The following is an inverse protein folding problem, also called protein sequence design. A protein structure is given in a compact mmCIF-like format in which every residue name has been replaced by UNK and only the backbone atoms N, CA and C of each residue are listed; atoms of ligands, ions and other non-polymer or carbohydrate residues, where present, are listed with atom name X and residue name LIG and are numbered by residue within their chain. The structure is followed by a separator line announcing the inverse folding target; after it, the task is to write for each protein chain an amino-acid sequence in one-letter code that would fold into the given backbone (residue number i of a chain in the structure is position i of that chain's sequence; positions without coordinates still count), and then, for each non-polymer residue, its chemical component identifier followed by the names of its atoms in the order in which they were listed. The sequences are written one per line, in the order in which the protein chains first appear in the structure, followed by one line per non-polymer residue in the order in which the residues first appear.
data_IF_638585807480
#
_entry.id   IF_638585807480
#
_cell.length_a   1.000
_cell.length_b   1.000
_cell.length_c   1.000
_cell.angle_alpha   90.00
_cell.angle_beta   90.00
_cell.angle_gamma   90.00
#
_symmetry.space_group_name_H-M   'P 1'
#
loop_
_entity.id
_entity.type
_entity.pdbx_description
1 polymer ?
#
# COMPACT_ATOMS: atom_id res chain seq x y z
N UNK A 1 8.96 -29.63 6.94
CA UNK A 1 8.17 -28.48 5.39
C UNK A 1 9.41 -28.55 5.04
N UNK A 2 9.92 -28.65 3.63
CA UNK A 2 10.86 -28.23 2.62
C UNK A 2 10.79 -26.77 3.16
N UNK A 3 12.35 -26.21 3.19
CA UNK A 3 12.91 -24.83 3.04
C UNK A 3 12.06 -24.75 2.07
N UNK A 4 11.29 -22.88 2.10
CA UNK A 4 11.31 -22.66 0.66
C UNK A 4 12.40 -21.74 0.16
N UNK A 5 12.86 -22.65 -0.50
CA UNK A 5 13.86 -22.57 -1.73
C UNK A 5 14.31 -21.23 -2.27
N UNK A 6 13.37 -20.85 -2.66
CA UNK A 6 12.93 -19.62 -3.40
C UNK A 6 12.55 -18.49 -3.00
N UNK A 7 12.22 -18.69 -1.24
CA UNK A 7 11.83 -18.28 -0.41
C UNK A 7 10.71 -16.87 -0.70
N UNK A 8 9.95 -17.36 -1.18
CA UNK A 8 8.68 -16.26 -1.79
C UNK A 8 8.28 -15.25 -0.89
N UNK A 9 7.80 -16.04 0.38
CA UNK A 9 6.86 -15.22 1.48
C UNK A 9 7.66 -14.38 1.87
N UNK A 10 9.28 -14.64 2.01
CA UNK A 10 10.80 -13.29 2.06
C UNK A 10 10.33 -12.08 1.26
N UNK A 11 10.58 -12.81 0.12
CA UNK A 11 10.62 -12.14 -1.60
C UNK A 11 9.41 -11.10 -1.56
N UNK A 12 8.30 -11.43 -0.84
CA UNK A 12 6.27 -11.16 -0.87
C UNK A 12 6.84 -9.59 0.31
N UNK A 13 6.93 -9.66 1.40
CA UNK A 13 7.36 -9.33 2.43
C UNK A 13 8.24 -7.97 1.86
N UNK A 14 9.33 -8.20 1.23
CA UNK A 14 10.30 -7.24 1.01
C UNK A 14 9.47 -6.28 -0.35
N UNK A 15 8.93 -6.86 -0.86
CA UNK A 15 8.01 -6.08 -2.41
C UNK A 15 6.86 -4.97 -1.18
N UNK A 16 6.25 -5.44 -0.84
CA UNK A 16 5.34 -5.15 -0.08
C UNK A 16 5.87 -4.12 0.85
N UNK A 17 7.48 -3.76 1.59
CA UNK A 17 7.77 -2.45 2.53
C UNK A 17 8.50 -1.80 1.09
N UNK A 18 8.42 -1.72 -0.42
CA UNK A 18 9.09 -1.54 -0.58
C UNK A 18 8.27 -0.50 -1.41
N UNK A 19 7.12 -1.21 -1.79
CA UNK A 19 5.66 -0.20 -2.45
C UNK A 19 5.63 0.64 -1.44
N UNK A 20 5.17 0.26 0.01
CA UNK A 20 4.61 0.65 0.60
C UNK A 20 5.14 2.15 1.21
N UNK A 21 6.44 2.30 1.20
CA UNK A 21 7.72 3.71 1.66
C UNK A 21 7.26 4.44 0.13
N UNK A 22 7.50 4.00 -1.31
CA UNK A 22 7.51 4.60 -2.34
C UNK A 22 5.92 5.70 -1.96
N UNK A 23 5.26 4.88 -2.07
CA UNK A 23 3.73 5.45 -2.12
C UNK A 23 4.18 6.41 -0.50
N UNK A 24 3.81 6.41 0.30
CA UNK A 24 4.19 7.84 1.41
C UNK A 24 5.30 8.19 0.98
N UNK A 25 6.42 8.34 0.39
CA UNK A 25 7.34 9.02 0.00
C UNK A 25 6.77 10.06 -1.28
N UNK A 26 5.91 9.36 -2.15
CA UNK A 26 5.34 10.12 -3.12
C UNK A 26 4.24 11.14 -2.68
N UNK A 27 3.30 10.24 -1.44
CA UNK A 27 2.22 11.49 -0.98
C UNK A 27 2.69 12.53 0.07
N UNK A 28 3.23 12.38 0.84
CA UNK A 28 4.42 12.94 1.63
C UNK A 28 4.76 14.25 0.68
N UNK A 29 5.55 14.10 -0.26
CA UNK A 29 5.63 15.04 -1.20
C UNK A 29 4.49 15.87 -1.82
N UNK A 30 3.60 15.21 -1.97
CA UNK A 30 2.17 16.24 -2.50
C UNK A 30 1.76 16.62 -0.98
N UNK A 31 1.60 16.44 -0.19
CA UNK A 31 1.41 17.01 0.84
C UNK A 31 2.19 18.29 1.35
N UNK A 32 3.34 18.25 1.45
CA UNK A 32 3.97 19.35 1.55
C UNK A 32 4.07 20.48 0.64
N UNK A 33 3.82 20.30 -0.87
CA UNK A 33 3.74 21.29 -1.59
C UNK A 33 2.80 22.92 -1.04
N UNK A 34 3.62 23.98 -1.77
CA UNK A 34 2.76 25.33 -1.27
C UNK A 34 1.22 24.89 -2.16
N UNK A 35 0.37 25.80 -1.46
CA UNK A 35 -0.86 25.69 -1.94
C UNK A 35 -1.26 27.25 -2.42
N UNK A 36 -1.39 26.92 -3.74
CA UNK A 36 -1.85 28.45 -4.58
C UNK A 36 -3.24 28.54 -4.80
N UNK A 37 -3.67 27.53 -5.06
CA UNK A 37 -5.14 27.63 -6.15
C UNK A 37 -5.93 26.50 -5.25
N UNK A 38 -7.64 26.70 -4.97
CA UNK A 38 -8.62 25.46 -4.70
C UNK A 38 -8.17 24.11 -5.32
N UNK A 39 -7.72 24.26 -6.53
CA UNK A 39 -7.28 22.78 -6.82
C UNK A 39 -6.30 21.68 -6.03
N UNK A 40 -5.25 22.95 -5.68
CA UNK A 40 -4.25 22.66 -5.15
C UNK A 40 -4.45 21.65 -3.76
N UNK A 41 -5.89 22.56 -2.88
CA UNK A 41 -6.64 21.83 -2.19
C UNK A 41 -7.40 20.35 -1.76
N UNK A 42 -8.27 20.23 -3.16
CA UNK A 42 -8.92 19.21 -3.59
C UNK A 42 -7.87 18.10 -3.69
N UNK A 43 -5.96 18.37 -4.13
CA UNK A 43 -5.40 17.56 -4.24
C UNK A 43 -4.53 17.14 -2.77
N UNK A 44 -4.27 18.11 -2.19
CA UNK A 44 -3.91 17.96 -1.00
C UNK A 44 -4.69 16.97 -0.20
N UNK A 45 -6.28 17.35 -0.09
CA UNK A 45 -6.89 16.35 0.35
C UNK A 45 -7.40 14.80 0.12
N UNK A 46 -7.20 14.57 -1.06
CA UNK A 46 -6.71 13.73 -1.37
C UNK A 46 -5.97 12.50 -1.27
N UNK A 47 -4.74 13.51 -1.40
CA UNK A 47 -3.46 12.74 -0.87
C UNK A 47 -3.82 12.37 0.51
N UNK A 48 -4.47 13.47 1.56
CA UNK A 48 -4.38 12.88 2.96
C UNK A 48 -5.34 11.89 3.34
N UNK A 49 -6.29 11.26 2.24
CA UNK A 49 -7.33 10.17 2.30
C UNK A 49 -6.18 9.09 2.17
N UNK A 50 -5.28 9.37 0.53
CA UNK A 50 -4.77 8.19 0.51
C UNK A 50 -3.81 7.68 1.35
N UNK A 51 -2.98 8.80 2.02
CA UNK A 51 -2.10 8.60 3.21
C UNK A 51 -2.71 7.74 4.28
N UNK A 52 -3.88 8.09 5.15
CA UNK A 52 -4.39 7.38 5.56
C UNK A 52 -4.91 5.83 5.47
N UNK A 53 -4.81 5.62 3.87
CA UNK A 53 -4.84 4.26 3.90
C UNK A 53 -3.56 3.61 3.90
N UNK A 54 -2.52 3.79 3.19
CA UNK A 54 -1.79 3.12 3.03
C UNK A 54 -1.20 3.07 4.25
N UNK A 55 -1.09 4.11 4.77
CA UNK A 55 -0.39 3.96 6.74
C UNK A 55 -1.29 2.52 7.23
N UNK A 56 -2.56 2.31 7.06
CA UNK A 56 -3.46 1.20 7.51
C UNK A 56 -2.86 -0.14 6.81
N UNK A 57 -2.43 -0.11 5.23
CA UNK A 57 -1.64 -1.36 5.11
C UNK A 57 -0.21 -1.40 5.78
N UNK A 58 0.75 -0.07 6.05
CA UNK A 58 1.80 -0.57 6.85
C UNK A 58 1.67 -1.21 7.94
N UNK A 59 0.03 -0.47 8.97
CA UNK A 59 -0.35 -1.53 9.95
C UNK A 59 -0.29 -2.55 10.05
N UNK A 60 -1.07 -3.31 8.93
CA UNK A 60 -1.26 -5.37 8.42
C UNK A 60 -0.28 -5.45 8.35
N UNK A 61 1.06 -4.77 7.68
CA UNK A 61 2.15 -5.36 7.12
C UNK A 61 3.00 -5.27 8.40
N UNK A 62 3.06 -4.54 9.51
CA UNK A 62 3.82 -4.29 10.95
C UNK A 62 2.69 -5.88 11.82
N UNK A 63 1.66 -5.56 11.78
CA UNK A 63 1.05 -7.24 12.68
C UNK A 63 1.35 -8.62 11.84
N UNK A 64 1.52 -8.80 10.55
CA UNK A 64 2.25 -9.71 9.95
C UNK A 64 3.51 -10.32 10.08
N UNK A 65 4.57 -9.32 10.46
CA UNK A 65 5.90 -9.57 10.14
C UNK A 65 6.23 -10.02 12.07
N UNK A 66 6.67 -11.11 11.71
CA UNK A 66 7.21 -12.31 12.85
C UNK A 66 8.38 -11.35 13.49
N UNK A 67 8.60 -11.07 14.91
CA UNK A 67 9.50 -10.39 15.25
C UNK A 67 11.08 -10.77 15.88
N UNK A 68 11.52 -11.58 14.71
CA UNK A 68 13.20 -12.32 14.50
C UNK A 68 13.77 -10.94 14.43
N UNK A 69 13.97 -10.29 14.71
CA UNK A 69 14.45 -8.62 14.79
C UNK A 69 15.23 -8.21 15.87
N UNK A 70 16.33 -7.13 16.06
CA UNK A 70 16.55 -6.57 16.98
C UNK A 70 15.69 -5.92 17.91
N UNK A 71 16.52 -5.63 19.41
CA UNK A 71 15.35 -5.15 20.27
C UNK A 71 14.56 -4.01 20.04
N UNK A 72 15.51 -3.12 19.58
CA UNK A 72 15.49 -2.03 19.12
C UNK A 72 14.21 -1.96 17.91
N UNK A 73 14.37 -2.64 17.06
CA UNK A 73 13.79 -2.54 15.88
C UNK A 73 11.85 -3.36 16.37
N UNK A 74 12.02 -4.13 16.92
CA UNK A 74 11.04 -4.68 18.13
C UNK A 74 9.74 -3.63 18.58
N UNK A 75 11.35 -2.60 19.71
CA UNK A 75 10.45 -1.51 20.12
C UNK A 75 9.70 -0.46 18.91
N UNK A 76 10.77 -0.23 18.03
CA UNK A 76 9.80 0.70 17.00
C UNK A 76 8.79 0.01 16.42
N UNK A 77 8.16 -1.16 15.99
CA UNK A 77 7.24 -1.91 15.40
C UNK A 77 6.28 -1.47 16.59
N UNK A 78 6.51 -2.28 18.13
CA UNK A 78 5.29 -1.60 18.61
C UNK A 78 4.63 -0.21 19.26
N UNK A 79 6.04 0.31 18.72
CA UNK A 79 5.32 1.97 19.12
C UNK A 79 4.65 2.73 17.73
N UNK A 80 5.03 2.51 16.65
CA UNK A 80 4.16 2.73 14.82
C UNK A 80 3.45 1.90 15.24
N UNK A 81 2.70 0.55 15.40
CA UNK A 81 1.25 0.02 15.72
C UNK A 81 0.87 0.82 16.77
N UNK A 82 1.04 1.17 17.63
CA UNK A 82 0.10 1.76 18.48
C UNK A 82 -0.36 3.78 17.82
N UNK A 83 0.40 4.09 17.34
CA UNK A 83 0.38 5.22 16.30
C UNK A 83 -0.86 5.05 15.17
N UNK A 84 -0.67 3.74 14.22
CA UNK A 84 -1.23 3.99 13.33
C UNK A 84 -2.80 2.95 13.53
N UNK A 85 -3.10 3.18 15.11
CA UNK A 85 -4.62 2.75 15.55
C UNK A 85 -5.46 4.12 14.89
N UNK A 86 -5.40 5.35 14.78
CA UNK A 86 -6.09 6.17 14.21
C UNK A 86 -5.96 5.86 12.51
N UNK A 87 -5.11 5.64 12.17
CA UNK A 87 -4.94 5.33 10.49
C UNK A 87 -6.12 4.19 9.92
N UNK A 88 -6.24 3.16 10.96
CA UNK A 88 -7.11 1.84 10.27
C UNK A 88 -8.62 2.66 11.00
N UNK A 89 -8.48 3.73 12.10
CA UNK A 89 -9.97 3.85 12.48
C UNK A 89 -10.49 4.64 10.94
N UNK A 90 -9.62 5.44 10.74
CA UNK A 90 -9.98 6.75 9.46
C UNK A 90 -10.38 5.97 8.18
N UNK A 91 -9.17 4.21 7.94
CA UNK A 91 -9.84 3.25 6.84
C UNK A 91 -11.17 3.04 7.33
N UNK A 92 -11.33 2.46 8.49
CA UNK A 92 -12.53 1.72 8.23
C UNK A 92 -13.94 2.72 8.18
N UNK A 93 -13.82 4.34 8.54
CA UNK A 93 -14.81 5.19 8.68
C UNK A 93 -15.27 5.82 7.15
N UNK A 94 -13.47 6.21 6.71
CA UNK A 94 -13.90 7.30 5.75
C UNK A 94 -13.35 7.09 3.84
N UNK A 95 -12.57 5.68 4.18
CA UNK A 95 -11.48 5.30 2.92
C UNK A 95 -12.26 3.88 2.28
N UNK A 96 -12.36 3.15 3.50
CA UNK A 96 -12.44 1.33 2.86
C UNK A 96 -13.54 1.17 2.66
N UNK A 97 -14.88 1.52 3.28
CA UNK A 97 -16.19 1.66 2.99
C UNK A 97 -16.98 3.13 3.71
N UNK A 98 -17.32 4.01 2.89
CA UNK A 98 -17.69 5.24 3.39
C UNK A 98 -19.14 4.98 3.70
N UNK A 99 -18.59 4.93 5.46
CA UNK A 99 -19.84 4.71 6.36
C UNK A 99 -20.73 5.54 6.79
N UNK A 100 -22.40 5.05 6.03
CA UNK A 100 -23.69 5.88 6.16
C UNK A 100 -23.44 6.98 7.20
N UNK A 101 -23.30 6.60 8.47
CA UNK A 101 -23.44 7.58 9.57
C UNK A 101 -22.45 8.84 9.58
N UNK A 102 -21.28 8.06 9.30
CA UNK A 102 -20.14 8.86 8.66
C UNK A 102 -20.31 10.41 7.97
N UNK A 103 -21.19 9.71 6.91
CA UNK A 103 -21.66 10.45 5.57
C UNK A 103 -23.19 11.75 6.58
N UNK A 104 -23.56 11.24 6.86
CA UNK A 104 -24.97 11.65 8.03
C UNK A 104 -23.82 12.66 8.30
N UNK A 105 -22.60 12.80 9.38
CA UNK A 105 -21.83 13.69 10.42
C UNK A 105 -21.54 14.42 9.15
N UNK A 106 -20.79 14.03 8.02
CA UNK A 106 -20.28 15.31 7.28
C UNK A 106 -21.39 16.54 6.47
N UNK A 107 -22.14 15.84 6.18
CA UNK A 107 -23.53 16.48 5.80
C UNK A 107 -23.70 17.31 6.75
N UNK A 108 -23.81 17.28 8.39
CA UNK A 108 -24.31 17.85 8.94
C UNK A 108 -22.96 18.77 9.31
N UNK A 109 -21.79 18.52 9.25
CA UNK A 109 -20.83 19.34 9.87
C UNK A 109 -20.46 20.19 8.67
N UNK A 110 -20.81 20.01 7.49
CA UNK A 110 -20.43 20.97 6.14
C UNK A 110 -21.94 21.17 5.12
N UNK A 111 -22.99 21.61 5.86
CA UNK A 111 -24.20 22.25 5.29
C UNK A 111 -23.74 23.38 3.89
N UNK A 112 -22.72 23.87 4.20
CA UNK A 112 -22.41 24.64 2.57
C UNK A 112 -22.58 23.88 1.38
N UNK A 113 -22.29 22.85 1.88
CA UNK A 113 -22.03 21.77 0.46
C UNK A 113 -23.37 22.05 -0.93
N UNK A 114 -24.33 22.66 0.34
CA UNK A 114 -25.79 22.56 -0.32
C UNK A 114 -26.09 23.52 -0.59
N UNK A 115 -25.66 24.87 0.08
CA UNK A 115 -25.88 26.16 -0.53
C UNK A 115 -26.19 26.51 -1.74
N UNK A 116 -27.45 27.11 -2.13
CA UNK A 116 -27.97 27.35 -3.89
C UNK A 116 -26.69 27.93 -4.93
N UNK A 117 -25.43 28.94 -4.06
CA UNK A 117 -24.46 29.02 -4.96
C UNK A 117 -23.49 28.10 -5.25
N UNK A 118 -23.64 26.79 -4.60
CA UNK A 118 -22.54 26.13 -4.74
C UNK A 118 -23.38 25.07 -5.79
N UNK A 119 -24.20 25.14 -6.27
CA UNK A 119 -25.32 23.96 -7.28
C UNK A 119 -24.68 24.11 -8.21
N UNK A 120 -23.66 25.26 -9.17
CA UNK A 120 -22.90 25.26 -10.49
C UNK A 120 -21.59 24.67 -10.19
N UNK A 121 -20.86 25.03 -8.67
CA UNK A 121 -19.53 24.77 -8.44
C UNK A 121 -19.17 23.79 -8.09
N UNK A 122 -18.77 22.60 -8.72
CA UNK A 122 -18.26 21.74 -8.51
C UNK A 122 -17.05 21.24 -7.77
N UNK A 123 -16.60 22.33 -8.36
CA UNK A 123 -15.13 22.19 -7.31
C UNK A 123 -14.96 22.72 -5.89
N UNK A 124 -15.82 23.39 -5.83
CA UNK A 124 -15.97 23.86 -4.17
C UNK A 124 -17.05 22.26 -3.76
N UNK A 125 -17.91 21.73 -4.04
CA UNK A 125 -19.13 21.20 -3.88
C UNK A 125 -17.72 19.44 -3.41
N UNK A 126 -16.49 19.66 -4.53
CA UNK A 126 -15.53 18.05 -4.16
C UNK A 126 -14.87 18.68 -2.95
N UNK A 127 -14.18 19.98 -2.88
CA UNK A 127 -13.37 19.84 -1.59
C UNK A 127 -14.11 20.25 -0.51
N UNK A 128 -14.83 20.58 -0.15
CA UNK A 128 -15.58 20.59 0.79
C UNK A 128 -16.28 19.74 1.58
N UNK A 129 -16.43 18.40 0.21
CA UNK A 129 -16.64 17.02 0.88
C UNK A 129 -15.47 16.56 1.33
N UNK A 130 -14.67 16.42 0.66
CA UNK A 130 -13.39 15.78 1.50
C UNK A 130 -13.05 16.45 2.51
N UNK A 131 -12.84 17.94 2.55
CA UNK A 131 -12.55 18.49 4.14
C UNK A 131 -13.50 17.75 5.33
N UNK A 132 -15.00 17.95 4.64
CA UNK A 132 -16.19 17.02 5.47
C UNK A 132 -15.86 15.89 6.40
N UNK A 133 -15.28 14.81 5.21
CA UNK A 133 -15.10 13.31 5.12
C UNK A 133 -13.97 13.39 6.29
N UNK A 134 -12.68 14.06 6.11
CA UNK A 134 -11.76 13.85 6.83
C UNK A 134 -11.92 14.44 8.38
N UNK A 135 -12.05 15.71 8.06
CA UNK A 135 -12.70 15.99 9.63
C UNK A 135 -13.55 15.30 10.50
N UNK A 136 -14.97 14.94 9.54
CA UNK A 136 -15.59 13.71 10.38
C UNK A 136 -15.05 12.45 10.84
N UNK A 137 -14.04 11.57 10.25
CA UNK A 137 -13.14 11.07 10.37
C UNK A 137 -12.01 11.10 11.71
N UNK A 138 -11.65 12.44 11.77
CA UNK A 138 -10.73 13.11 12.59
C UNK A 138 -11.50 12.90 14.30
N UNK A 139 -12.31 13.86 14.18
CA UNK A 139 -13.43 13.89 15.02
C UNK A 139 -14.23 12.55 15.49
N UNK A 140 -14.80 11.95 14.78
CA UNK A 140 -15.22 10.88 15.50
C UNK A 140 -14.53 9.68 16.28
N UNK A 141 -12.99 10.13 16.41
CA UNK A 141 -12.52 9.25 16.80
C UNK A 141 -12.12 9.69 18.68
N UNK A 142 -12.96 9.07 19.08
CA UNK A 142 -13.15 9.52 20.46
C UNK A 142 -13.23 8.09 21.41
N UNK A 143 -12.53 8.76 22.66
CA UNK A 143 -12.64 7.98 23.66
C UNK A 143 -14.01 8.06 24.67
N UNK A 144 -13.80 7.12 25.80
CA UNK A 144 -14.95 6.87 26.62
C UNK A 144 -15.68 7.83 27.19
N UNK A 145 -14.73 8.97 27.53
CA UNK A 145 -15.22 10.34 27.96
C UNK A 145 -15.98 11.31 26.86
N UNK A 146 -15.93 10.70 25.41
CA UNK A 146 -16.43 11.79 24.66
C UNK A 146 -15.50 12.65 24.04
N UNK A 147 -13.76 12.55 24.21
CA UNK A 147 -13.05 13.19 23.68
C UNK A 147 -11.85 12.61 22.59
N UNK A 148 -11.45 13.87 21.71
CA UNK A 148 -10.80 13.48 20.86
C UNK A 148 -9.36 12.28 21.11
N UNK A 149 -9.15 11.47 20.37
CA UNK A 149 -8.62 10.47 21.36
C UNK A 149 -6.73 10.95 21.34
N UNK A 150 -6.73 11.92 19.79
CA UNK A 150 -5.46 11.93 19.51
C UNK A 150 -4.49 13.59 20.17
N UNK A 151 -6.29 14.63 19.87
CA UNK A 151 -5.93 15.68 19.61
C UNK A 151 -6.17 16.64 21.03
N UNK A 152 -7.36 16.00 21.69
CA UNK A 152 -8.07 16.57 23.10
C UNK A 152 -9.10 17.27 22.52
N UNK A 153 -8.90 17.81 21.69
CA UNK A 153 -10.42 18.49 21.03
C UNK A 153 -10.97 18.00 19.40
N UNK A 154 -12.00 18.68 18.86
CA UNK A 154 -12.33 18.70 17.51
C UNK A 154 -10.96 19.81 17.08
N UNK A 155 -11.30 19.23 15.68
CA UNK A 155 -9.99 19.34 14.64
C UNK A 155 -11.51 20.25 13.22
N UNK A 156 -11.04 21.67 13.27
CA UNK A 156 -11.21 22.60 12.32
C UNK A 156 -10.10 22.33 11.05
N UNK A 157 -10.36 21.79 9.99
CA UNK A 157 -8.87 22.40 8.96
C UNK A 157 -9.25 23.39 8.07
N UNK A 158 -10.46 24.54 8.79
CA UNK A 158 -10.34 25.96 7.90
C UNK A 158 -10.00 26.94 8.98
N UNK A 159 -9.74 26.37 10.33
CA UNK A 159 -8.78 27.37 11.70
C UNK A 159 -7.48 26.71 11.11
N UNK A 160 -6.39 27.41 11.04
CA UNK A 160 -5.26 27.61 10.83
C UNK A 160 -4.14 26.50 11.82
N UNK A 161 -4.24 27.04 13.13
CA UNK A 161 -4.02 26.42 14.22
C UNK A 161 -3.88 24.86 14.00
N UNK A 162 -5.29 24.25 13.80
CA UNK A 162 -6.07 23.20 13.97
C UNK A 162 -5.29 22.43 12.58
N UNK A 163 -5.61 22.73 11.26
CA UNK A 163 -5.16 22.23 10.07
C UNK A 163 -3.29 22.10 10.64
N UNK A 164 -2.43 23.09 10.93
CA UNK A 164 -0.87 22.79 11.46
C UNK A 164 -0.78 21.53 12.37
N UNK A 165 -1.68 21.45 13.44
CA UNK A 165 -1.68 20.43 14.47
C UNK A 165 -1.83 19.04 13.34
N UNK A 166 -3.17 18.86 12.93
CA UNK A 166 -3.28 18.08 12.34
C UNK A 166 -2.15 17.42 11.31
N UNK A 167 -1.31 18.23 10.61
CA UNK A 167 -0.71 18.37 9.44
C UNK A 167 0.65 17.91 9.59
N UNK A 168 1.08 18.49 11.05
CA UNK A 168 2.27 18.37 11.97
C UNK A 168 2.01 16.74 12.51
N UNK A 169 1.41 16.41 12.91
CA UNK A 169 0.65 15.12 13.32
C UNK A 169 0.84 13.91 12.37
N UNK A 170 0.04 14.78 11.24
CA UNK A 170 0.31 13.33 9.95
C UNK A 170 1.61 13.13 8.82
N UNK A 171 2.47 14.57 9.24
CA UNK A 171 4.07 14.32 8.79
C UNK A 171 4.94 13.22 9.57
N UNK A 172 4.75 13.40 10.95
CA UNK A 172 5.17 12.79 11.77
C UNK A 172 5.20 11.34 12.04
N UNK A 173 3.91 10.95 11.81
CA UNK A 173 3.32 9.25 11.66
C UNK A 173 3.82 8.91 10.33
N UNK A 174 3.79 9.73 9.42
CA UNK A 174 4.52 9.33 8.21
C UNK A 174 5.89 9.23 7.81
N UNK A 175 6.40 10.26 8.70
CA UNK A 175 7.78 10.02 8.57
C UNK A 175 8.52 8.41 9.20
N UNK A 176 8.18 8.30 10.51
CA UNK A 176 8.11 7.33 11.16
C UNK A 176 7.80 5.62 10.61
N UNK A 177 6.55 5.72 9.94
CA UNK A 177 6.49 4.38 8.98
C UNK A 177 7.33 4.81 8.01
N UNK A 178 8.00 5.36 7.14
CA UNK A 178 8.85 5.87 6.00
C UNK A 178 10.19 4.87 6.56
N UNK A 179 10.40 5.70 7.63
CA UNK A 179 11.46 4.88 8.73
C UNK A 179 11.46 3.59 9.06
N UNK A 180 10.42 2.78 9.16
CA UNK A 180 10.27 1.53 9.58
C UNK A 180 10.51 1.15 8.66
N UNK A 181 9.51 0.90 7.50
CA UNK A 181 9.44 0.52 6.18
C UNK A 181 11.09 0.41 5.49
N UNK A 182 11.85 1.46 5.91
CA UNK A 182 13.21 0.92 5.54
C UNK A 182 14.03 -0.10 6.24
N UNK A 183 13.83 0.35 7.22
CA UNK A 183 14.73 -0.48 8.04
C UNK A 183 14.26 -1.86 7.68
N UNK A 184 12.51 -2.33 7.69
CA UNK A 184 12.37 -3.71 7.17
C UNK A 184 12.39 -4.31 6.12
N UNK A 185 12.91 -3.39 5.36
CA UNK A 185 12.78 -3.87 3.78
C UNK A 185 14.20 -4.43 3.86
N UNK A 186 15.27 -3.17 4.41
CA UNK A 186 16.66 -3.61 4.45
C UNK A 186 16.76 -4.99 5.68
N UNK A 187 16.49 -5.18 6.58
CA UNK A 187 16.40 -6.69 7.34
C UNK A 187 15.81 -7.49 6.49
N UNK A 188 14.99 -7.55 5.62
CA UNK A 188 14.32 -8.53 4.87
C UNK A 188 15.55 -9.02 3.52
N UNK A 189 15.33 -7.73 3.23
CA UNK A 189 16.86 -8.12 2.11
C UNK A 189 17.95 -8.44 2.21
N UNK A 190 18.40 -8.54 3.85
CA UNK A 190 19.43 -9.09 4.19
C UNK A 190 19.33 -10.32 3.78
N UNK A 191 18.24 -10.99 4.30
CA UNK A 191 18.35 -12.55 4.62
C UNK A 191 17.57 -13.29 3.09
N UNK A 192 17.47 -12.45 2.31
CA UNK A 192 16.92 -12.59 0.88
C UNK A 192 18.47 -13.33 0.33
N UNK A 193 18.38 -14.80 -0.40
CA UNK A 193 18.97 -15.41 -0.96
C UNK A 193 18.74 -14.94 -2.81
N UNK A 194 19.59 -14.09 -3.19
CA UNK A 194 20.05 -13.76 -4.41
C UNK A 194 20.22 -14.83 -5.74
N UNK A 195 19.90 -14.69 -7.49
CA UNK A 195 19.95 -16.12 -7.84
C UNK A 195 20.73 -15.85 -8.58
N UNK A 196 21.12 -16.90 -9.10
CA UNK A 196 22.24 -17.16 -10.21
C UNK A 196 21.60 -17.33 -11.75
N UNK A 197 22.01 -16.98 -12.86
CA UNK A 197 21.43 -17.09 -14.23
C UNK A 197 20.92 -18.09 -14.06
N UNK A 198 21.58 -19.07 -13.66
CA UNK A 198 20.91 -21.06 -13.68
C UNK A 198 19.76 -20.78 -13.13
N UNK A 199 19.29 -20.38 -11.49
CA UNK A 199 18.39 -20.44 -10.88
C UNK A 199 17.24 -19.25 -10.93
N UNK A 200 17.23 -18.58 -12.18
CA UNK A 200 16.76 -17.66 -13.15
C UNK A 200 15.37 -18.42 -14.02
N UNK A 201 16.37 -19.39 -14.31
CA UNK A 201 15.92 -20.25 -15.44
C UNK A 201 14.47 -21.43 -15.01
N UNK A 202 14.92 -21.66 -13.31
CA UNK A 202 14.19 -22.54 -12.64
C UNK A 202 12.85 -21.29 -12.40
N UNK A 203 13.08 -20.14 -11.57
CA UNK A 203 12.19 -19.63 -11.17
C UNK A 203 11.20 -18.93 -12.57
N UNK A 204 11.95 -18.94 -13.50
CA UNK A 204 10.99 -18.14 -14.91
C UNK A 204 9.87 -19.46 -15.61
N UNK A 205 10.65 -20.83 -15.20
CA UNK A 205 9.43 -21.83 -15.53
C UNK A 205 8.03 -22.20 -13.94
N UNK A 206 8.78 -21.83 -12.59
CA UNK A 206 7.99 -21.49 -11.60
C UNK A 206 6.64 -20.42 -12.39
N UNK A 207 7.00 -19.05 -12.49
CA UNK A 207 6.34 -17.98 -12.33
C UNK A 207 5.47 -18.01 -13.77
N UNK A 208 5.78 -19.31 -15.03
CA UNK A 208 4.59 -19.22 -16.06
C UNK A 208 3.59 -20.39 -15.54
N UNK A 209 4.04 -20.90 -14.46
CA UNK A 209 2.90 -21.47 -13.65
C UNK A 209 1.83 -21.05 -12.89
N UNK A 210 2.17 -19.28 -12.74
CA UNK A 210 1.27 -18.50 -11.39
C UNK A 210 -0.11 -18.74 -12.13
N UNK A 211 -0.91 -19.17 -10.54
CA UNK A 211 -2.51 -18.88 -10.76
C UNK A 211 -2.57 -17.60 -9.94
N UNK A 212 -3.44 -16.90 -10.90
CA UNK A 212 -3.78 -16.01 -10.24
C UNK A 212 -5.33 -15.99 -9.41
N UNK A 213 -5.48 -17.04 -8.91
CA UNK A 213 -6.85 -17.44 -8.34
C UNK A 213 -6.09 -17.86 -6.71
N UNK A 214 -6.28 -16.43 -6.13
CA UNK A 214 -6.30 -16.50 -4.77
C UNK A 214 -6.55 -17.13 -4.02
N UNK A 215 -7.75 -17.94 -4.26
CA UNK A 215 -8.50 -19.27 -3.33
C UNK A 215 -7.68 -20.46 -3.39
N UNK A 216 -7.25 -20.77 -4.13
CA UNK A 216 -6.26 -21.92 -4.52
C UNK A 216 -4.49 -21.77 -3.98
N UNK A 217 -4.14 -22.55 -3.51
CA UNK A 217 -2.69 -22.64 -2.75
C UNK A 217 -1.82 -21.94 -4.06
N UNK A 218 -0.73 -21.60 -4.46
CA UNK A 218 0.14 -21.79 -5.26
C UNK A 218 1.23 -22.80 -4.79
N UNK A 219 1.36 -23.16 -6.96
CA UNK A 219 2.77 -24.16 -6.73
C UNK A 219 4.24 -23.80 -7.31
N UNK A 220 4.58 -23.97 -6.29
CA UNK A 220 6.31 -23.69 -5.85
C UNK A 220 7.35 -24.34 -6.45
N UNK A 221 7.15 -25.76 -6.83
CA UNK A 221 7.69 -26.50 -7.47
C UNK A 221 8.13 -26.85 -8.76
N UNK A 222 9.63 -26.91 -8.89
CA UNK A 222 10.07 -27.26 -9.95
C UNK A 222 10.14 -28.33 -10.68
N UNK A 223 10.07 -28.84 -11.75
CA UNK A 223 10.58 -30.44 -12.16
C UNK A 223 11.38 -29.58 -13.70
N UNK A 224 12.67 -30.34 -13.79
CA UNK A 224 13.19 -30.72 -14.98
C UNK A 224 12.70 -31.17 -16.52
N UNK A 225 12.10 -32.23 -16.31
CA UNK A 225 11.36 -33.36 -16.86
C UNK A 225 9.70 -32.15 -17.44
N UNK A 226 9.04 -31.77 -16.70
CA UNK A 226 8.06 -31.08 -16.82
C UNK A 226 8.43 -29.63 -17.40
N UNK A 227 9.43 -29.47 -17.21
CA UNK A 227 9.61 -28.04 -17.79
C UNK A 227 10.57 -28.67 -19.78
N UNK A 228 11.12 -29.74 -19.96
CA UNK A 228 11.43 -29.85 -20.94
C UNK A 228 10.07 -30.50 -21.74
N UNK A 229 9.51 -31.18 -21.05
CA UNK A 229 7.96 -31.39 -21.93
C UNK A 229 7.20 -30.14 -22.22
N UNK A 230 7.09 -28.95 -21.29
CA UNK A 230 6.35 -27.85 -21.28
C UNK A 230 7.29 -27.05 -22.60
N UNK A 231 8.47 -27.59 -22.94
CA UNK A 231 9.47 -26.68 -23.65
C UNK A 231 9.25 -27.15 -24.78
N UNK A 232 9.22 -28.02 -25.02
CA UNK A 232 8.92 -29.58 -26.56
C UNK A 232 7.55 -28.94 -27.17
N UNK A 233 6.31 -29.66 -26.14
CA UNK A 233 5.26 -28.63 -26.68
C UNK A 233 5.41 -27.03 -27.29
N UNK A 234 5.42 -26.49 -26.54
CA UNK A 234 5.92 -24.34 -27.00
C UNK A 234 6.81 -24.50 -28.24
N UNK A 235 7.66 -25.53 -28.61
CA UNK A 235 8.82 -25.74 -30.09
C UNK A 235 7.38 -26.07 -31.28
N UNK A 236 7.11 -27.24 -30.83
CA UNK A 236 5.87 -27.76 -31.47
C UNK A 236 4.84 -26.66 -32.36
N UNK A 237 4.26 -26.09 -30.97
CA UNK A 237 3.08 -24.76 -31.50
C UNK A 237 3.81 -23.98 -32.21
N UNK A 238 5.15 -23.10 -31.56
CA UNK A 238 5.72 -22.26 -32.22
C UNK A 238 5.66 -22.74 -34.13
N UNK A 239 6.14 -24.09 -34.35
CA UNK A 239 6.44 -24.58 -35.67
C UNK A 239 5.58 -24.48 -36.27
N UNK A 240 4.34 -24.98 -36.00
CA UNK A 240 2.98 -24.97 -36.36
C UNK A 240 2.44 -23.96 -37.06
N UNK A 241 2.62 -22.92 -35.51
CA UNK A 241 2.28 -21.62 -36.29
C UNK A 241 3.52 -20.59 -37.29
N UNK A 242 4.05 -21.41 -37.45
CA UNK A 242 5.43 -20.60 -38.83
C UNK A 242 6.18 -20.00 -38.22
N UNK A 243 6.73 -19.68 -37.24
CA UNK A 243 7.62 -19.22 -36.16
C UNK A 243 9.26 -19.31 -37.62
N UNK A 244 9.52 -18.54 -37.08
CA UNK A 244 11.29 -18.36 -38.08
C UNK A 244 12.13 -19.81 -37.64
N UNK A 245 12.51 -20.62 -38.68
CA UNK A 245 13.15 -21.79 -38.21
C UNK A 245 14.82 -21.44 -37.28
N UNK A 246 14.84 -20.31 -37.44
CA UNK A 246 16.80 -19.60 -36.78
C UNK A 246 16.33 -19.34 -35.28
N UNK A 247 15.46 -19.22 -34.98
CA UNK A 247 14.33 -18.58 -33.86
C UNK A 247 14.41 -20.07 -32.93
N UNK A 248 14.15 -21.35 -33.75
CA UNK A 248 13.54 -22.37 -33.26
C UNK A 248 14.94 -22.80 -33.06
N UNK A 249 15.63 -23.05 -33.92
CA UNK A 249 16.70 -23.86 -33.47
C UNK A 249 17.77 -23.18 -32.41
N UNK A 250 17.31 -21.71 -32.68
CA UNK A 250 18.25 -21.00 -31.08
C UNK A 250 17.90 -21.44 -30.06
N UNK A 251 16.28 -21.76 -30.29
CA UNK A 251 15.54 -21.86 -28.67
C UNK A 251 16.21 -23.50 -28.14
N UNK A 252 16.39 -24.74 -28.98
CA UNK A 252 16.29 -26.01 -29.36
C UNK A 252 18.26 -25.57 -28.62
N UNK A 253 18.89 -25.13 -29.22
CA UNK A 253 20.24 -25.22 -28.68
C UNK A 253 20.63 -24.63 -27.33
N UNK A 254 19.82 -23.76 -26.92
CA UNK A 254 19.97 -23.34 -25.52
C UNK A 254 19.34 -23.86 -24.60
N UNK A 255 18.47 -24.98 -24.68
CA UNK A 255 17.59 -25.78 -23.75
C UNK A 255 18.13 -27.28 -23.37
N UNK A 256 18.98 -27.26 -24.49
CA UNK A 256 19.69 -29.01 -24.47
C UNK A 256 18.51 -29.97 -25.06
N UNK A 257 17.91 -29.42 -25.55
CA UNK A 257 16.56 -30.03 -26.15
C UNK A 257 17.37 -30.87 -27.93
#
# INVERSE_FOLDING_TARGET
MEEDKYQFQKKSLYLNFLILRDELQTLDSVLSQQMGEAKDLLTKFRATRSVFLILNNVKEAADRMQLKASHDFIKKTRHLKKRLVFANHFRNRGIGHLDGTLLNRAVQWSPQIFYESAKENELFRLVESHRAIIESCINSFIDADGNQKVFGTEIDLMYPPDAEQFYSYLSDVVTEAISWLSDAATITFEKIDHHTDEEIQELAAIAGQTDFNLKVNAEYSYSIEEHREVLSNTIRELEEHGADPQTIEFIRSKFEI
#
